data_IF_388402492338
#
_entry.id   IF_388402492338
#
_cell.length_a   1.000
_cell.length_b   1.000
_cell.length_c   1.000
_cell.angle_alpha   90.00
_cell.angle_beta   90.00
_cell.angle_gamma   90.00
#
_symmetry.space_group_name_H-M   'P 1'
#
loop_
_entity.id
_entity.type
_entity.pdbx_description
1 polymer ?
#
# COMPACT_ATOMS: atom_id res chain seq x y z
N UNK A 1 -16.83 3.09 -0.10
CA UNK A 1 -16.81 1.96 -1.41
C UNK A 1 -16.42 0.86 -1.56
N UNK A 2 -17.75 0.36 -2.43
CA UNK A 2 -17.82 -0.63 -2.71
C UNK A 2 -16.75 -1.15 -3.79
N UNK A 3 -16.00 -2.12 -3.48
CA UNK A 3 -15.02 -2.24 -4.99
C UNK A 3 -15.23 -2.94 -6.27
N UNK A 4 -15.49 -2.63 -7.26
CA UNK A 4 -15.62 -3.30 -7.97
C UNK A 4 -14.72 -3.75 -9.23
N UNK A 5 -14.73 -4.85 -9.09
CA UNK A 5 -13.58 -5.24 -9.96
C UNK A 5 -14.22 -5.59 -11.15
N UNK A 6 -13.51 -5.73 -12.31
CA UNK A 6 -14.31 -5.17 -13.70
C UNK A 6 -13.17 -6.48 -14.81
N UNK A 7 -13.63 -6.86 -15.88
CA UNK A 7 -13.03 -7.67 -16.79
C UNK A 7 -11.51 -6.57 -17.19
N UNK A 8 -12.55 -5.53 -17.31
CA UNK A 8 -10.63 -4.30 -17.55
C UNK A 8 -9.89 -4.50 -16.72
N UNK A 9 -9.99 -4.42 -15.34
CA UNK A 9 -9.00 -4.48 -14.42
C UNK A 9 -8.37 -5.37 -14.33
N UNK A 10 -8.80 -6.92 -14.37
CA UNK A 10 -8.54 -7.74 -14.50
C UNK A 10 -7.62 -7.93 -15.56
N UNK A 11 -7.23 -7.60 -16.70
CA UNK A 11 -6.63 -7.66 -17.53
C UNK A 11 -5.11 -6.89 -17.31
N UNK A 12 -5.01 -6.53 -16.16
CA UNK A 12 -3.87 -5.51 -15.94
C UNK A 12 -3.04 -6.09 -14.75
N UNK A 13 -3.54 -7.57 -14.05
CA UNK A 13 -2.90 -8.24 -14.06
C UNK A 13 -1.82 -9.23 -14.55
N UNK A 14 -2.18 -9.59 -15.81
CA UNK A 14 -0.99 -10.26 -17.20
C UNK A 14 -0.43 -9.56 -16.98
N UNK A 15 0.95 -10.04 -17.44
CA UNK A 15 2.29 -10.14 -17.39
C UNK A 15 2.19 -8.55 -18.77
N UNK A 16 3.72 -7.72 -18.20
CA UNK A 16 3.62 -6.41 -19.20
C UNK A 16 2.40 -5.63 -18.90
N UNK A 17 1.60 -5.80 -18.12
CA UNK A 17 0.50 -4.27 -17.54
C UNK A 17 0.68 -3.69 -16.29
N UNK A 18 0.05 -2.35 -15.89
CA UNK A 18 0.28 -1.97 -15.31
C UNK A 18 -0.82 -2.03 -14.04
N UNK A 19 -0.57 -2.68 -12.45
CA UNK A 19 -1.46 -2.82 -11.58
C UNK A 19 -1.97 -1.68 -11.52
N UNK A 20 -4.20 -1.71 -11.80
CA UNK A 20 -4.41 -0.92 -11.44
C UNK A 20 -4.66 -0.47 -10.17
N UNK A 21 -5.03 0.38 -9.45
CA UNK A 21 -5.38 1.04 -8.16
C UNK A 21 -6.75 -0.26 -7.49
N UNK A 22 -7.57 -0.31 -8.43
CA UNK A 22 -8.85 -1.14 -8.03
C UNK A 22 -8.03 -2.68 -7.94
N UNK A 23 -7.31 -2.84 -8.45
CA UNK A 23 -6.37 -4.33 -8.39
C UNK A 23 -6.00 -4.23 -7.06
N UNK A 24 -5.25 -3.41 -6.90
CA UNK A 24 -4.00 -3.29 -5.60
C UNK A 24 -4.87 -3.45 -4.18
N UNK A 25 -5.90 -2.43 -4.37
CA UNK A 25 -7.26 -2.58 -3.14
C UNK A 25 -7.74 -4.22 -3.11
N UNK A 26 -8.26 -4.13 -3.88
CA UNK A 26 -8.58 -6.00 -4.07
C UNK A 26 -7.59 -6.99 -3.63
N UNK A 27 -6.40 -6.88 -4.03
CA UNK A 27 -5.60 -7.82 -2.82
C UNK A 27 -5.27 -7.42 -1.82
N UNK A 28 -5.39 -6.27 -1.27
CA UNK A 28 -5.30 -5.43 0.42
C UNK A 28 -6.59 -6.23 0.79
N UNK A 29 -7.67 -5.79 0.41
CA UNK A 29 -8.59 -6.26 1.13
C UNK A 29 -8.80 -7.91 1.30
N UNK A 30 -8.66 -8.82 0.48
CA UNK A 30 -8.31 -10.23 0.83
C UNK A 30 -7.32 -11.08 1.31
N UNK A 31 -6.09 -9.89 0.89
CA UNK A 31 -4.85 -11.05 1.07
C UNK A 31 -4.22 -10.37 2.51
N UNK A 32 -4.56 -8.94 2.62
CA UNK A 32 -3.80 -8.22 3.85
C UNK A 32 -4.86 -7.84 4.56
N UNK A 33 -5.65 -8.38 6.34
CA UNK A 33 -6.83 -8.47 6.70
C UNK A 33 -5.54 -7.35 7.62
N UNK A 34 -6.91 -6.28 8.27
CA UNK A 34 -6.77 -5.63 9.27
C UNK A 34 -5.90 -6.73 10.27
N UNK A 35 -5.13 -6.18 11.18
CA UNK A 35 -4.00 -7.09 12.56
C UNK A 35 -3.54 -6.28 13.39
N UNK A 36 -4.16 -6.13 14.21
CA UNK A 36 -3.64 -5.43 15.89
C UNK A 36 -3.78 -3.99 15.37
N UNK A 37 -2.70 -3.41 15.56
CA UNK A 37 -2.91 -2.12 15.39
C UNK A 37 -2.04 -1.03 13.92
N UNK A 38 -2.22 -2.10 12.78
CA UNK A 38 -1.30 -1.88 11.79
C UNK A 38 -3.28 -1.57 10.55
N UNK A 39 -3.15 -0.30 10.00
CA UNK A 39 -3.96 -0.56 9.22
C UNK A 39 -3.48 -0.70 7.55
N UNK A 40 -3.90 -1.70 6.28
CA UNK A 40 -3.51 -0.87 4.93
C UNK A 40 -4.80 -0.48 4.42
N UNK A 41 -4.10 1.15 4.07
CA UNK A 41 -5.52 1.67 3.04
C UNK A 41 -5.43 0.98 1.73
N UNK A 42 -6.61 1.27 1.35
CA UNK A 42 -7.08 0.66 -0.35
C UNK A 42 -6.08 1.97 -1.01
N UNK A 43 -5.56 0.93 -1.78
CA UNK A 43 -5.03 2.14 -3.09
C UNK A 43 -6.06 3.31 -3.79
N UNK A 44 -7.38 2.73 -3.90
CA UNK A 44 -8.45 3.78 -4.47
C UNK A 44 -8.40 4.60 -4.35
N UNK A 45 -8.95 4.64 -2.44
CA UNK A 45 -9.37 5.77 -1.65
C UNK A 45 -7.96 6.67 -0.98
N UNK A 46 -6.62 6.28 -1.11
CA UNK A 46 -5.70 7.12 -1.43
C UNK A 46 -5.02 7.66 -2.44
N UNK A 47 -5.64 7.37 -3.69
CA UNK A 47 -5.43 7.56 -4.88
C UNK A 47 -6.45 8.36 -5.09
N UNK A 48 -7.63 8.71 -4.76
CA UNK A 48 -8.36 9.87 -4.84
C UNK A 48 -7.76 11.13 -3.62
N UNK A 49 -7.87 10.47 -2.45
CA UNK A 49 -6.80 11.94 -1.44
C UNK A 49 -6.25 12.65 -2.34
N UNK A 50 -4.82 12.03 -3.06
CA UNK A 50 -3.75 12.26 -3.75
C UNK A 50 -4.37 13.05 -4.93
N UNK A 51 -5.71 12.68 -5.32
CA UNK A 51 -5.42 13.56 -6.82
C UNK A 51 -6.39 14.70 -6.37
N UNK A 52 -6.80 14.67 -5.15
CA UNK A 52 -7.61 15.90 -5.08
C UNK A 52 -6.24 16.96 -4.20
N UNK A 53 -5.29 16.15 -3.57
CA UNK A 53 -4.17 16.92 -3.68
C UNK A 53 -3.06 17.84 -4.47
N UNK A 54 -3.07 17.01 -5.39
CA UNK A 54 -2.49 17.52 -6.84
C UNK A 54 -3.81 18.86 -7.58
N UNK A 55 -4.92 18.29 -7.85
CA UNK A 55 -5.91 19.40 -8.26
C UNK A 55 -5.77 20.25 -7.97
N UNK A 56 -6.08 20.89 -6.40
CA UNK A 56 -5.63 22.02 -5.75
C UNK A 56 -4.50 22.63 -5.61
N UNK A 57 -3.66 22.21 -6.70
CA UNK A 57 -2.09 22.64 -6.40
C UNK A 57 -1.41 22.49 -5.31
N UNK A 58 -1.52 21.40 -4.49
CA UNK A 58 -0.98 21.32 -3.40
C UNK A 58 -1.38 21.75 -2.28
N UNK A 59 -2.29 22.59 -2.09
CA UNK A 59 -2.72 23.23 -0.98
C UNK A 59 -3.64 22.56 -0.02
N UNK A 60 -2.76 22.28 0.92
CA UNK A 60 -3.07 21.20 1.85
C UNK A 60 -4.46 21.58 2.49
N UNK A 61 -5.02 22.66 3.05
CA UNK A 61 -6.33 23.15 3.42
C UNK A 61 -7.49 22.90 2.74
N UNK A 62 -7.64 23.46 1.49
CA UNK A 62 -8.14 23.12 0.49
C UNK A 62 -8.63 21.50 -0.37
N UNK A 63 -7.47 20.95 -0.16
CA UNK A 63 -7.66 19.29 -0.63
C UNK A 63 -7.52 18.69 0.42
N UNK A 64 -7.79 18.99 1.59
CA UNK A 64 -8.30 18.65 2.99
C UNK A 64 -10.22 18.49 2.88
N UNK A 65 -10.52 19.84 2.96
CA UNK A 65 -11.89 20.17 2.64
C UNK A 65 -12.79 19.61 1.83
N UNK A 66 -12.03 18.98 0.81
CA UNK A 66 -12.67 18.32 -0.16
C UNK A 66 -12.60 17.01 -0.16
N UNK A 67 -11.94 16.39 0.80
CA UNK A 67 -11.82 14.73 1.02
C UNK A 67 -11.62 14.36 2.18
N UNK A 68 -12.18 15.26 3.87
CA UNK A 68 -12.01 15.04 4.76
C UNK A 68 -13.25 13.77 5.18
N UNK A 69 -14.17 13.70 4.18
CA UNK A 69 -15.09 13.24 4.15
C UNK A 69 -15.03 11.58 4.33
N UNK A 70 -14.05 11.26 3.90
CA UNK A 70 -13.20 10.25 3.20
C UNK A 70 -12.43 9.57 4.54
N UNK A 71 -11.85 10.22 5.20
CA UNK A 71 -11.57 9.86 6.48
C UNK A 71 -11.95 10.59 7.88
N UNK A 72 -13.11 11.06 7.61
CA UNK A 72 -13.51 11.19 8.77
C UNK A 72 -13.83 10.27 10.08
N UNK A 73 -14.62 8.98 9.43
CA UNK A 73 -14.92 8.07 10.76
C UNK A 73 -13.63 6.87 10.64
N UNK A 74 -12.56 7.36 9.95
CA UNK A 74 -11.09 7.10 10.03
C UNK A 74 -10.76 6.90 11.48
N UNK A 75 -10.52 5.86 12.36
CA UNK A 75 -10.00 5.94 13.84
C UNK A 75 -9.13 5.65 13.99
N UNK A 76 -8.00 6.49 13.29
CA UNK A 76 -6.79 6.76 13.46
C UNK A 76 -5.88 6.52 14.89
N UNK A 77 -6.81 6.68 15.77
CA UNK A 77 -5.76 6.62 17.32
C UNK A 77 -6.13 5.05 17.80
N UNK A 78 -6.67 4.44 16.98
CA UNK A 78 -6.43 2.46 16.76
C UNK A 78 -5.64 1.60 16.46
N UNK A 79 -4.95 2.63 15.42
CA UNK A 79 -3.89 2.35 14.18
C UNK A 79 -2.01 2.65 15.18
N UNK A 80 -1.38 1.98 15.38
CA UNK A 80 0.35 2.56 15.96
C UNK A 80 0.85 3.20 13.68
N UNK A 81 0.14 2.20 13.02
CA UNK A 81 0.38 2.09 12.01
C UNK A 81 -0.31 2.32 10.19
N UNK A 82 0.07 3.16 9.54
CA UNK A 82 -1.34 3.25 8.40
C UNK A 82 -0.17 3.44 7.27
N UNK A 83 -0.79 1.66 6.58
CA UNK A 83 0.35 1.76 5.49
C UNK A 83 -0.41 2.26 3.68
N UNK A 84 0.24 3.45 3.36
CA UNK A 84 -0.26 4.17 2.41
C UNK A 84 0.14 3.49 0.83
N UNK A 85 -0.50 2.54 -0.02
CA UNK A 85 0.12 2.71 -1.77
C UNK A 85 0.09 4.05 -2.25
N UNK A 86 0.78 4.61 -2.56
CA UNK A 86 1.19 5.61 -3.61
C UNK A 86 1.08 5.25 -5.26
N UNK A 87 0.66 5.97 -5.83
CA UNK A 87 0.21 5.85 -7.58
C UNK A 87 0.76 7.02 -7.84
N UNK A 88 2.07 7.48 -8.34
CA UNK A 88 3.10 8.45 -8.24
C UNK A 88 2.67 8.46 -10.30
N UNK A 89 1.69 8.79 -10.79
CA UNK A 89 0.44 8.73 -11.96
C UNK A 89 1.79 7.15 -12.77
N UNK A 90 2.66 7.45 -12.95
CA UNK A 90 3.46 6.32 -13.85
C UNK A 90 4.40 4.93 -12.79
N UNK A 91 3.94 5.25 -11.67
CA UNK A 91 5.06 4.63 -10.56
C UNK A 91 3.83 4.10 -9.26
N UNK A 92 3.96 3.03 -8.90
CA UNK A 92 3.66 2.49 -7.24
C UNK A 92 5.10 2.67 -6.36
N UNK A 93 4.43 3.38 -5.21
CA UNK A 93 5.61 3.15 -4.28
C UNK A 93 4.65 2.88 -2.85
N UNK A 94 4.87 3.04 -1.89
CA UNK A 94 4.21 2.89 -0.75
C UNK A 94 4.79 3.81 0.25
N UNK A 95 4.00 4.16 1.48
CA UNK A 95 4.44 4.87 2.77
C UNK A 95 3.93 3.82 4.07
N UNK A 96 4.91 4.25 4.82
CA UNK A 96 4.45 3.73 6.32
C UNK A 96 4.11 4.63 7.30
N UNK A 97 3.03 5.50 7.60
CA UNK A 97 3.09 6.34 8.42
C UNK A 97 2.69 5.87 9.94
N UNK A 98 3.50 6.35 11.37
CA UNK A 98 3.48 6.29 12.32
C UNK A 98 2.26 7.29 13.30
N UNK A 99 1.21 7.04 13.58
CA UNK A 99 0.34 8.08 14.11
C UNK A 99 0.74 8.00 15.11
N UNK A 100 1.33 7.40 16.38
CA UNK A 100 1.64 7.78 17.63
C UNK A 100 3.17 8.43 17.84
N UNK A 101 3.31 9.19 17.70
CA UNK A 101 4.71 9.84 18.25
C UNK A 101 4.34 10.24 19.81
N UNK A 102 5.04 9.57 20.47
CA UNK A 102 5.17 10.41 22.10
C UNK A 102 6.83 11.44 21.42
N UNK A 103 6.10 12.60 21.57
CA UNK A 103 6.91 14.17 22.28
C UNK A 103 6.41 15.34 21.15
N UNK A 104 5.84 15.64 22.47
CA UNK A 104 5.25 17.53 22.01
C UNK A 104 7.19 18.52 21.57
N UNK A 105 8.31 17.50 21.50
CA UNK A 105 9.30 18.15 21.04
C UNK A 105 10.59 18.06 19.75
N UNK A 106 9.16 17.10 18.87
CA UNK A 106 9.61 16.40 17.61
C UNK A 106 9.49 17.32 16.85
N UNK A 107 10.33 17.19 15.73
CA UNK A 107 9.16 18.42 14.21
C UNK A 107 7.99 17.76 13.72
N UNK A 108 7.42 18.32 13.35
CA UNK A 108 6.01 17.71 12.75
C UNK A 108 6.10 16.71 11.85
N UNK A 109 6.99 16.53 11.40
CA UNK A 109 6.90 15.13 10.48
C UNK A 109 8.46 14.56 10.37
N UNK A 110 8.72 13.30 10.55
CA UNK A 110 10.06 13.28 10.09
C UNK A 110 10.03 11.94 8.56
N UNK A 111 10.71 12.30 7.82
CA UNK A 111 10.67 11.24 6.75
C UNK A 111 12.36 10.13 6.36
N UNK A 112 12.00 8.97 6.22
CA UNK A 112 13.00 8.33 5.65
C UNK A 112 12.90 7.27 4.58
N UNK A 113 13.50 7.29 3.16
CA UNK A 113 13.64 6.77 2.43
C UNK A 113 14.03 5.57 2.02
N UNK A 114 13.38 4.68 2.04
CA UNK A 114 13.96 2.86 1.65
C UNK A 114 14.05 2.37 0.63
N UNK A 115 14.91 1.99 0.10
CA UNK A 115 14.84 0.98 -1.19
C UNK A 115 14.84 -0.23 -0.93
N UNK A 116 13.90 -0.81 -1.94
CA UNK A 116 13.07 -2.34 -1.68
C UNK A 116 14.90 -2.98 -2.27
N UNK A 117 15.00 -4.39 -2.12
CA UNK A 117 15.61 -5.20 -2.48
C UNK A 117 14.85 -6.79 -2.89
N UNK A 118 14.88 -7.19 -3.98
CA UNK A 118 15.09 -6.55 -5.22
C UNK A 118 14.38 -5.33 -5.57
N UNK A 119 15.80 -4.69 -5.95
CA UNK A 119 14.89 -3.27 -6.82
C UNK A 119 14.18 -4.07 -8.36
N UNK A 120 13.06 -3.50 -9.08
CA UNK A 120 12.60 -3.67 -10.06
C UNK A 120 13.44 -3.37 -11.23
N UNK A 121 13.50 -4.44 -12.05
CA UNK A 121 14.23 -3.96 -13.40
C UNK A 121 13.46 -3.49 -14.63
N UNK A 122 12.47 -3.75 -14.70
CA UNK A 122 11.24 -3.58 -15.96
C UNK A 122 10.33 -2.69 -15.06
N UNK A 123 9.55 -2.54 -16.23
CA UNK A 123 8.39 -0.73 -16.32
C UNK A 123 6.66 -0.77 -15.56
N UNK A 124 6.60 -2.20 -15.69
CA UNK A 124 5.59 -2.63 -15.31
C UNK A 124 4.97 -3.60 -14.18
N UNK A 125 5.76 -4.08 -13.51
CA UNK A 125 5.60 -4.47 -11.87
C UNK A 125 5.71 -3.90 -10.70
N UNK A 126 6.09 -2.39 -11.20
CA UNK A 126 5.94 -1.84 -9.58
C UNK A 126 4.69 -1.97 -8.92
N UNK A 127 3.40 -1.92 -9.45
CA UNK A 127 2.33 -2.56 -8.44
C UNK A 127 2.92 -3.96 -7.41
N UNK A 128 3.19 -4.68 -8.44
CA UNK A 128 3.45 -5.98 -7.87
C UNK A 128 4.57 -6.25 -6.58
N UNK A 129 5.53 -5.47 -7.41
CA UNK A 129 6.73 -5.17 -5.69
C UNK A 129 6.16 -4.22 -4.91
N UNK A 130 5.28 -3.52 -5.06
CA UNK A 130 4.64 -2.81 -3.64
C UNK A 130 4.12 -3.72 -2.75
N UNK A 131 2.98 -4.77 -3.38
CA UNK A 131 2.27 -5.51 -3.05
C UNK A 131 2.89 -6.14 -2.31
N UNK A 132 3.86 -7.25 -3.06
CA UNK A 132 5.06 -7.35 -1.70
C UNK A 132 5.62 -7.36 -0.39
N UNK A 133 6.25 -6.23 -1.13
CA UNK A 133 6.85 -5.59 0.33
C UNK A 133 5.50 -4.78 1.37
N UNK A 134 4.49 -4.24 0.93
CA UNK A 134 3.18 -4.31 2.02
C UNK A 134 2.91 -5.41 2.78
N UNK A 135 3.08 -6.54 2.01
CA UNK A 135 2.17 -8.02 2.53
C UNK A 135 3.56 -8.31 3.55
N UNK A 136 4.86 -8.40 3.30
CA UNK A 136 6.44 -8.95 4.36
C UNK A 136 6.19 -7.85 5.39
N UNK A 137 5.42 -6.21 5.29
CA UNK A 137 5.12 -5.57 6.51
C UNK A 137 4.20 -5.74 7.04
N UNK A 138 2.91 -6.21 6.36
CA UNK A 138 1.70 -6.54 7.40
C UNK A 138 2.34 -7.76 8.14
N UNK A 139 2.83 -8.98 7.11
CA UNK A 139 3.68 -10.15 8.21
C UNK A 139 4.15 -9.69 9.40
N UNK A 140 5.51 -8.87 9.42
CA UNK A 140 5.99 -8.38 10.60
C UNK A 140 5.61 -8.01 11.48
N UNK A 141 4.48 -7.21 11.24
CA UNK A 141 3.60 -6.75 12.17
C UNK A 141 3.06 -7.83 12.75
N UNK A 142 2.58 -8.92 12.08
CA UNK A 142 1.56 -10.61 13.03
C UNK A 142 2.52 -10.67 13.64
N UNK A 143 3.83 -11.04 13.08
CA UNK A 143 4.88 -11.71 14.07
C UNK A 143 5.43 -10.90 15.16
N UNK A 144 5.14 -9.65 15.54
CA UNK A 144 4.95 -8.95 17.04
C UNK A 144 6.03 -8.18 16.88
N UNK A 145 6.49 -7.91 15.54
CA UNK A 145 7.65 -7.32 15.28
C UNK A 145 7.58 -5.51 15.62
N UNK A 146 8.25 -5.07 17.21
CA UNK A 146 7.81 -3.86 18.10
C UNK A 146 8.96 -2.39 17.68
N UNK A 147 10.17 -3.08 16.38
CA UNK A 147 10.77 -2.36 15.71
C UNK A 147 10.80 -2.48 14.50
N UNK A 148 9.57 -2.03 14.24
CA UNK A 148 9.19 -2.26 12.70
C UNK A 148 10.03 -1.12 11.84
N UNK A 149 9.78 0.10 11.93
CA UNK A 149 10.36 0.89 11.27
C UNK A 149 11.81 1.48 11.47
N UNK A 150 12.82 0.78 12.68
CA UNK A 150 13.87 0.80 12.64
C UNK A 150 14.40 -0.73 11.74
N UNK A 151 13.70 -1.86 11.90
CA UNK A 151 13.71 -3.29 10.42
C UNK A 151 13.16 -2.96 9.68
N UNK A 152 13.03 -1.88 9.04
CA UNK A 152 12.26 -1.74 7.83
C UNK A 152 12.78 -1.85 6.38
N UNK A 153 14.62 -1.61 6.74
CA UNK A 153 15.21 -1.81 5.40
C UNK A 153 15.56 -3.31 5.41
N UNK A 154 14.97 -4.43 6.70
CA UNK A 154 15.46 -5.46 6.52
C UNK A 154 14.15 -6.32 6.02
N UNK A 155 12.78 -5.97 6.35
CA UNK A 155 11.47 -6.30 5.87
C UNK A 155 11.63 -5.90 4.38
N UNK A 156 12.22 -4.34 4.01
CA UNK A 156 12.33 -4.60 2.58
C UNK A 156 13.28 -4.79 1.57
N UNK A 157 14.00 -6.34 2.48
CA UNK A 157 14.86 -6.69 1.73
C UNK A 157 14.66 -8.15 1.39
N UNK A 158 13.77 -8.91 0.45
CA UNK A 158 13.64 -9.75 -0.06
C UNK A 158 14.49 -11.17 0.94
N UNK A 159 13.98 -12.35 1.62
CA UNK A 159 15.26 -13.32 2.22
C UNK A 159 15.90 -14.20 0.79
N UNK A 160 16.76 -14.56 0.82
CA UNK A 160 17.81 -15.21 -0.05
C UNK A 160 17.02 -16.24 -0.88
N UNK A 161 16.59 -17.01 0.72
CA UNK A 161 15.60 -18.35 0.21
C UNK A 161 14.78 -18.21 0.04
N UNK A 162 13.82 -16.84 -0.11
CA UNK A 162 12.66 -16.86 -0.90
C UNK A 162 12.65 -15.78 -1.77
N UNK A 163 12.78 -15.60 -3.38
CA UNK A 163 13.41 -15.28 -4.14
C UNK A 163 12.04 -14.85 -4.62
N UNK A 164 12.01 -13.85 -4.52
CA UNK A 164 10.23 -12.76 -5.01
C UNK A 164 10.54 -13.00 -6.65
N UNK A 165 9.19 -13.29 -6.60
CA UNK A 165 8.75 -14.15 -8.43
C UNK A 165 7.35 -12.80 -8.64
N UNK A 166 7.75 -12.03 -9.75
CA UNK A 166 6.42 -11.27 -10.11
C UNK A 166 5.41 -11.93 -10.67
N UNK A 167 6.25 -12.73 -11.75
CA UNK A 167 4.82 -13.77 -12.27
C UNK A 167 4.06 -14.35 -11.84
N UNK A 168 4.98 -15.12 -10.55
CA UNK A 168 4.39 -15.92 -9.60
C UNK A 168 3.18 -15.12 -8.74
N UNK A 169 3.49 -14.14 -8.47
CA UNK A 169 2.46 -13.30 -7.67
C UNK A 169 1.51 -12.26 -8.48
N UNK A 170 1.46 -12.44 -9.72
CA UNK A 170 0.37 -12.39 -10.90
C UNK A 170 -0.62 -13.27 -10.47
N UNK A 171 0.10 -14.29 -10.89
CA UNK A 171 -0.38 -16.13 -11.24
C UNK A 171 -1.50 -16.08 -9.81
N UNK A 172 -1.03 -15.81 -8.61
CA UNK A 172 -1.38 -15.89 -7.33
C UNK A 172 -2.98 -14.75 -6.99
N UNK A 173 -3.07 -13.94 -7.57
CA UNK A 173 -3.84 -12.68 -7.91
C UNK A 173 -5.10 -13.04 -8.64
N UNK A 174 -4.80 -13.70 -9.94
CA UNK A 174 -5.34 -14.42 -10.53
C UNK A 174 -6.62 -15.68 -9.82
N UNK A 175 -5.90 -16.10 -9.75
CA UNK A 175 -6.24 -17.46 -8.87
C UNK A 175 -7.19 -16.66 -7.65
N UNK A 176 -6.84 -16.22 -6.84
CA UNK A 176 -7.54 -15.29 -5.58
C UNK A 176 -8.80 -14.75 -6.54
N UNK A 177 -9.00 -14.30 -7.38
CA UNK A 177 -10.05 -13.80 -7.95
C UNK A 177 -10.82 -14.92 -8.33
N UNK A 178 -10.45 -15.64 -9.26
CA UNK A 178 -11.29 -16.59 -9.54
C UNK A 178 -12.08 -17.95 -8.33
N UNK A 179 -11.05 -17.90 -7.69
CA UNK A 179 -11.25 -18.53 -6.16
C UNK A 179 -12.90 -17.86 -5.17
N UNK A 180 -12.91 -16.60 -5.42
CA UNK A 180 -13.65 -15.54 -4.90
C UNK A 180 -14.45 -15.53 -5.55
N UNK A 181 -15.24 -15.67 -6.89
CA UNK A 181 -15.72 -15.54 -7.61
C UNK A 181 -16.70 -17.06 -8.30
N UNK A 182 -15.98 -18.24 -7.87
CA UNK A 182 -16.55 -19.48 -7.93
C UNK A 182 -17.81 -19.47 -6.65
#
# INVERSE_FOLDING_TARGET
MRLLVTAEYVRTIKDQNWLKDVIMSYYIRVHLPQHGRTFVMDANVFGYIYSEFVQVERKIGLAHERCCGITATFPYEKYDHVILPICMGNHWTFAILRTKYPDNAAPAFVVRGVRTSPAQINHDDCGVFVLYFIKRTVEAFQTGNTLLLSDIKKICTSPRSARFNAKLMRKQIIESLTQTHA
#
